data_IF_902112437494
#
_entry.id   IF_902112437494
#
_cell.length_a   1.000
_cell.length_b   1.000
_cell.length_c   1.000
_cell.angle_alpha   90.00
_cell.angle_beta   90.00
_cell.angle_gamma   90.00
#
_symmetry.space_group_name_H-M   'P 1'
#
loop_
_entity.id
_entity.type
_entity.pdbx_description
1 polymer ?
#
# COMPACT_ATOMS: atom_id res chain seq x y z
N UNK A 1 5.10 8.69 -17.61
CA UNK A 1 3.97 8.29 -16.95
C UNK A 1 4.14 6.39 -16.53
N UNK A 2 4.64 6.40 -15.60
CA UNK A 2 6.14 4.99 -15.84
C UNK A 2 5.30 3.93 -15.89
N UNK A 3 5.73 2.72 -16.58
CA UNK A 3 5.40 1.61 -17.15
C UNK A 3 6.84 1.01 -16.36
N UNK A 4 6.18 -0.17 -15.66
CA UNK A 4 7.01 -1.43 -14.76
C UNK A 4 7.17 -2.22 -15.48
N UNK A 5 8.29 -3.17 -15.98
CA UNK A 5 8.49 -4.58 -16.06
C UNK A 5 9.21 -4.82 -14.60
N UNK A 6 8.20 -5.64 -14.15
CA UNK A 6 8.56 -6.56 -12.80
C UNK A 6 8.98 -7.69 -12.95
N UNK A 7 9.28 -8.75 -11.86
CA UNK A 7 9.50 -9.75 -11.23
C UNK A 7 8.60 -9.82 -10.19
N UNK A 8 7.97 -10.77 -9.42
CA UNK A 8 7.31 -10.32 -8.48
C UNK A 8 5.92 -11.45 -8.29
N UNK A 9 5.05 -10.55 -7.47
CA UNK A 9 3.56 -11.47 -7.30
C UNK A 9 1.96 -10.61 -7.09
N UNK A 10 1.16 -10.23 -7.58
CA UNK A 10 0.26 -9.74 -7.42
C UNK A 10 -0.23 -9.81 -5.43
N UNK A 11 -0.63 -9.05 -4.85
CA UNK A 11 -0.88 -8.43 -3.45
C UNK A 11 -2.38 -8.27 -3.62
N UNK A 12 -3.31 -8.87 -3.30
CA UNK A 12 -4.87 -8.40 -3.40
C UNK A 12 -5.29 -7.44 -2.38
N UNK A 13 -5.85 -6.46 -2.83
CA UNK A 13 -6.34 -5.06 -2.12
C UNK A 13 -7.07 -5.75 -0.61
N UNK A 14 -7.95 -6.53 -1.04
CA UNK A 14 -9.10 -7.07 -0.45
C UNK A 14 -9.03 -8.56 -0.34
N UNK A 15 -10.33 -9.60 0.46
CA UNK A 15 -10.06 -10.66 0.82
C UNK A 15 -9.21 -10.84 1.82
N UNK A 16 -9.31 -12.56 2.37
CA UNK A 16 -8.30 -12.61 3.59
C UNK A 16 -7.01 -13.75 3.11
N UNK A 17 -6.02 -13.59 2.76
CA UNK A 17 -5.35 -12.58 3.37
C UNK A 17 -5.37 -11.64 2.08
N UNK A 18 -5.13 -10.53 2.73
CA UNK A 18 -4.68 -8.95 1.85
C UNK A 18 -4.52 -7.87 2.34
N UNK A 19 -3.70 -7.07 0.86
CA UNK A 19 -3.17 -5.98 2.01
C UNK A 19 -3.71 -4.81 2.99
N UNK A 20 -5.01 -4.83 2.82
CA UNK A 20 -5.33 -4.05 4.05
C UNK A 20 -5.60 -4.79 5.43
N UNK A 21 -5.54 -6.55 5.41
CA UNK A 21 -5.49 -7.40 6.57
C UNK A 21 -4.09 -7.41 6.83
N UNK A 22 -2.80 -7.24 6.23
CA UNK A 22 -1.46 -7.26 6.74
C UNK A 22 -1.58 -5.75 7.57
N UNK A 23 -1.82 -4.90 6.96
CA UNK A 23 -1.76 -3.16 7.57
C UNK A 23 -2.30 -3.55 9.28
N UNK A 24 -3.30 -4.01 9.10
CA UNK A 24 -4.52 -4.20 10.28
C UNK A 24 -3.41 -5.22 11.41
N UNK A 25 -3.36 -6.33 11.13
CA UNK A 25 -2.44 -7.06 11.59
C UNK A 25 -1.25 -6.29 12.45
N UNK A 26 -0.30 -6.40 11.58
CA UNK A 26 1.02 -5.64 11.71
C UNK A 26 1.09 -4.08 12.48
N UNK A 27 -0.04 -3.55 12.31
CA UNK A 27 -0.51 -2.52 13.09
C UNK A 27 0.80 -0.66 12.79
N UNK A 28 -0.25 -1.15 11.42
CA UNK A 28 0.77 0.32 10.23
C UNK A 28 0.04 1.10 10.55
N UNK A 29 -0.13 2.15 11.25
CA UNK A 29 -1.57 3.11 11.29
C UNK A 29 -1.17 3.74 10.29
N UNK A 30 -0.09 4.57 10.11
CA UNK A 30 0.22 5.62 8.75
C UNK A 30 0.43 4.90 7.65
N UNK A 31 -0.08 3.63 7.02
CA UNK A 31 0.14 3.24 5.93
C UNK A 31 -1.19 3.03 5.49
N UNK A 32 -1.31 3.59 3.75
CA UNK A 32 -2.46 2.90 3.48
C UNK A 32 -2.63 2.03 2.35
N UNK A 33 -3.41 1.24 1.93
CA UNK A 33 -3.15 0.08 0.87
C UNK A 33 -3.42 0.65 -0.50
N UNK A 34 -4.09 2.12 -0.45
CA UNK A 34 -4.78 3.00 -1.30
C UNK A 34 -3.48 3.43 -2.19
N UNK A 35 -2.60 3.58 -1.43
CA UNK A 35 -1.13 4.83 -1.55
C UNK A 35 -0.04 3.88 -1.46
N UNK A 36 0.16 2.67 -1.71
CA UNK A 36 0.95 1.62 -1.27
C UNK A 36 2.76 2.25 -1.93
N UNK A 37 2.64 2.99 -3.05
CA UNK A 37 3.81 3.69 -3.39
C UNK A 37 4.44 4.65 -2.91
N UNK A 38 3.48 5.19 -2.41
CA UNK A 38 3.31 6.46 -1.40
C UNK A 38 4.83 6.22 -0.09
N UNK A 39 6.22 7.00 -0.31
CA UNK A 39 7.60 6.81 0.79
C UNK A 39 7.00 6.21 1.84
N UNK A 40 6.11 6.93 3.02
CA UNK A 40 6.23 6.18 3.86
C UNK A 40 4.83 4.87 4.03
N UNK A 41 4.09 4.70 3.70
CA UNK A 41 3.53 3.67 3.16
C UNK A 41 4.41 2.14 3.05
N UNK A 42 5.37 2.78 1.97
CA UNK A 42 5.86 1.88 1.62
C UNK A 42 7.00 1.22 2.73
N UNK A 43 7.71 1.89 3.13
CA UNK A 43 9.08 1.62 4.22
C UNK A 43 7.99 1.31 5.31
N UNK A 44 6.96 1.57 5.58
CA UNK A 44 5.93 0.64 6.95
C UNK A 44 6.19 -0.68 6.34
N UNK A 45 5.29 -1.03 5.41
CA UNK A 45 5.36 -2.29 4.70
C UNK A 45 6.32 -3.13 4.28
N UNK A 46 7.60 -2.49 3.92
CA UNK A 46 8.84 -3.15 3.65
C UNK A 46 9.59 -4.10 4.65
N UNK A 47 9.19 -2.68 5.62
CA UNK A 47 9.90 -2.71 6.64
C UNK A 47 9.17 -4.13 7.67
N UNK A 48 8.01 -4.10 7.85
CA UNK A 48 7.10 -5.34 8.82
C UNK A 48 7.34 -6.39 7.76
N UNK A 49 7.29 -6.96 6.74
CA UNK A 49 8.00 -7.88 5.68
C UNK A 49 9.77 -8.12 6.08
N UNK A 50 10.33 -7.38 6.03
CA UNK A 50 11.48 -7.59 6.64
C UNK A 50 11.85 -7.90 8.31
N UNK A 51 10.78 -7.77 8.79
CA UNK A 51 10.64 -8.19 10.26
C UNK A 51 10.02 -9.57 10.42
N UNK A 52 9.27 -9.90 9.53
CA UNK A 52 8.39 -10.95 9.39
C UNK A 52 8.98 -12.14 8.63
N UNK A 53 10.19 -11.98 7.77
CA UNK A 53 10.99 -12.70 6.53
C UNK A 53 12.68 -12.44 7.12
N UNK A 54 13.36 -12.14 7.64
CA UNK A 54 14.46 -11.74 8.17
C UNK A 54 15.57 -12.13 6.65
N UNK A 55 15.18 -13.15 6.55
CA UNK A 55 15.85 -13.55 4.48
C UNK A 55 15.72 -12.95 3.74
N UNK A 56 14.66 -11.70 3.66
CA UNK A 56 14.27 -11.08 2.52
C UNK A 56 15.69 -10.12 2.30
N UNK A 57 16.10 -9.31 3.46
CA UNK A 57 17.02 -8.17 3.05
C UNK A 57 18.42 -8.83 2.56
N UNK A 58 18.59 -10.04 2.70
CA UNK A 58 19.96 -10.78 2.31
C UNK A 58 19.49 -10.63 1.04
N UNK A 59 18.47 -12.09 0.58
CA UNK A 59 18.33 -12.28 -0.54
C UNK A 59 17.44 -11.25 -1.84
N UNK A 60 16.28 -10.37 -1.17
CA UNK A 60 15.37 -9.60 -1.74
C UNK A 60 15.85 -7.76 -1.26
N UNK A 61 17.23 -7.56 -1.62
CA UNK A 61 18.08 -6.03 -1.19
C UNK A 61 16.56 -5.25 -2.44
N UNK A 62 16.50 -5.31 -3.16
CA UNK A 62 15.38 -4.04 -4.18
C UNK A 62 14.00 -4.74 -4.27
N UNK A 63 13.88 -5.20 -3.00
CA UNK A 63 12.32 -6.12 -2.41
C UNK A 63 11.11 -4.08 -3.18
N UNK A 64 10.35 -3.87 -3.76
CA UNK A 64 9.31 -2.60 -3.63
C UNK A 64 8.22 -3.10 -3.90
N UNK A 65 7.30 -2.31 -3.53
CA UNK A 65 5.60 -1.98 -4.22
C UNK A 65 5.29 -1.58 -5.22
N UNK A 66 4.63 -2.08 -6.26
CA UNK A 66 4.40 -0.96 -7.11
C UNK A 66 2.88 -2.16 -7.60
N UNK A 67 2.26 -0.46 -7.38
CA UNK A 67 0.63 -0.55 -7.76
C UNK A 67 0.04 -0.22 -9.53
N UNK A 68 -0.99 -0.12 -9.35
CA UNK A 68 -1.60 0.40 -10.82
C UNK A 68 -2.46 1.61 -10.32
N UNK A 69 -2.18 2.50 -11.41
CA UNK A 69 -2.83 3.59 -11.49
C UNK A 69 -3.04 4.13 -12.51
N UNK A 70 -4.25 4.93 -13.20
CA UNK A 70 -4.29 5.54 -14.00
C UNK A 70 -5.11 7.34 -14.00
N UNK A 71 -4.24 8.50 -13.63
CA UNK A 71 -5.07 9.18 -13.28
C UNK A 71 -5.66 10.16 -14.22
N UNK A 72 -5.79 9.44 -14.85
CA UNK A 72 -7.13 10.20 -16.48
C UNK A 72 -8.12 9.12 -16.56
N UNK A 73 -8.68 7.97 -15.29
CA UNK A 73 -9.36 7.22 -14.89
C UNK A 73 -10.01 7.65 -13.80
N UNK A 74 -11.47 8.33 -13.95
CA UNK A 74 -12.17 9.03 -12.75
C UNK A 74 -13.43 8.65 -12.87
N UNK A 75 -13.36 7.11 -13.03
CA UNK A 75 -14.21 6.27 -12.19
C UNK A 75 -14.47 6.17 -10.53
N UNK A 76 -15.17 5.56 -10.00
CA UNK A 76 -15.37 5.48 -8.53
C UNK A 76 -13.71 4.34 -8.50
N UNK A 77 -13.77 3.27 -9.19
CA UNK A 77 -13.03 2.08 -8.98
C UNK A 77 -11.01 2.83 -9.06
N UNK A 78 -11.13 4.13 -9.98
CA UNK A 78 -10.12 4.28 -10.56
C UNK A 78 -8.85 4.25 -9.07
N UNK A 79 -9.20 4.86 -8.21
CA UNK A 79 -8.10 4.94 -6.98
C UNK A 79 -7.82 3.32 -5.96
N UNK A 80 -8.73 2.52 -6.07
CA UNK A 80 -8.01 1.26 -5.13
C UNK A 80 -8.73 0.19 -6.60
N UNK A 81 -7.43 -0.13 -7.11
CA UNK A 81 -6.70 -1.04 -8.01
C UNK A 81 -7.14 -2.35 -7.10
N UNK A 82 -8.01 -3.54 -8.05
CA UNK A 82 -8.26 -5.24 -7.19
C UNK A 82 -6.85 -5.67 -6.06
N UNK A 83 -5.89 -5.30 -6.79
CA UNK A 83 -4.28 -5.66 -6.29
C UNK A 83 -3.18 -4.52 -6.32
N UNK A 84 -2.21 -4.80 -5.51
CA UNK A 84 -0.93 -4.21 -6.09
C UNK A 84 -0.11 -5.34 -6.19
N UNK A 85 1.66 -4.74 -6.20
CA UNK A 85 2.63 -5.81 -7.09
C UNK A 85 3.55 -6.33 -5.60
N UNK A 86 4.18 -6.97 -5.11
CA UNK A 86 5.71 -7.12 -4.23
C UNK A 86 6.48 -7.54 -5.37
N UNK A 87 7.66 -6.94 -5.48
CA UNK A 87 8.61 -6.93 -6.80
C UNK A 87 9.87 -7.40 -6.42
N UNK A 88 10.78 -8.11 -6.44
CA UNK A 88 12.11 -8.24 -5.92
C UNK A 88 12.74 -7.68 -7.58
N UNK A 89 12.48 -7.56 -8.74
CA UNK A 89 13.40 -6.68 -9.95
C UNK A 89 12.36 -5.91 -10.17
N UNK A 90 12.71 -4.84 -10.37
CA UNK A 90 11.89 -3.37 -10.91
C UNK A 90 12.64 -3.06 -11.91
N UNK A 91 12.23 -2.80 -13.65
CA UNK A 91 12.65 -1.70 -14.56
C UNK A 91 11.49 -0.74 -15.01
N UNK A 92 12.27 0.36 -15.27
CA UNK A 92 11.04 1.34 -15.93
C UNK A 92 11.22 1.38 -17.41
N UNK A 93 10.51 1.04 -17.92
CA UNK A 93 9.99 1.28 -19.02
C UNK A 93 9.00 2.26 -20.02
N UNK A 94 9.62 2.28 -21.60
CA UNK A 94 9.12 3.89 -21.98
C UNK A 94 7.14 3.49 -22.27
N UNK A 95 7.07 4.50 -21.92
CA UNK A 95 4.88 4.82 -21.66
C UNK A 95 4.38 3.79 -23.14
N UNK A 96 5.12 3.82 -23.75
CA UNK A 96 4.37 3.01 -25.57
C UNK A 96 4.42 1.63 -24.90
N UNK A 97 5.34 1.11 -23.51
CA UNK A 97 4.95 -0.24 -23.22
C UNK A 97 3.65 -0.68 -22.45
N UNK A 98 2.93 1.07 -22.12
CA UNK A 98 1.77 0.88 -21.35
C UNK A 98 0.91 -0.42 -22.12
N UNK A 99 -0.15 -1.08 -20.97
CA UNK A 99 -0.89 -2.34 -21.24
C UNK A 99 -1.98 -1.92 -22.40
N UNK A 100 -2.38 -2.71 -23.50
CA UNK A 100 -3.11 -2.06 -24.08
C UNK A 100 -4.64 -2.17 -23.57
N UNK A 101 -4.74 -3.44 -22.77
CA UNK A 101 -6.30 -3.95 -21.44
C UNK A 101 -5.99 -3.99 -20.61
N UNK A 102 -6.28 -2.91 -19.09
CA UNK A 102 -6.19 -2.59 -18.28
C UNK A 102 -4.81 -1.87 -17.64
N UNK A 103 -4.45 -2.11 -16.61
CA UNK A 103 -3.35 -1.76 -15.62
C UNK A 103 -1.90 -2.06 -15.60
N UNK A 104 -2.52 -3.68 -16.19
CA UNK A 104 -1.00 -4.75 -15.70
C UNK A 104 -1.86 -6.04 -16.74
N UNK A 105 -0.56 -6.56 -17.42
CA UNK A 105 -0.88 -7.48 -18.26
C UNK A 105 0.47 -8.74 -17.97
N UNK A 106 -0.09 -9.83 -17.35
CA UNK A 106 1.46 -11.08 -17.44
C UNK A 106 2.01 -11.49 -18.66
N UNK A 107 3.58 -11.43 -18.51
CA UNK A 107 4.08 -11.89 -19.71
C UNK A 107 5.28 -13.05 -20.00
N UNK A 108 5.01 -14.05 -20.90
CA UNK A 108 6.10 -15.28 -20.82
C UNK A 108 7.11 -14.86 -20.62
N UNK A 109 8.34 -14.61 -19.68
CA UNK A 109 9.06 -14.07 -19.44
C UNK A 109 10.30 -15.22 -18.68
N UNK A 110 9.64 -16.62 -18.65
CA UNK A 110 10.13 -17.29 -17.70
C UNK A 110 11.30 -18.28 -17.46
N UNK A 111 12.16 -17.17 -19.16
CA UNK A 111 13.20 -17.53 -19.48
C UNK A 111 14.51 -16.82 -19.02
N UNK A 112 13.94 -15.72 -18.37
CA UNK A 112 14.77 -14.71 -17.23
C UNK A 112 14.58 -14.88 -15.82
N UNK A 113 14.13 -16.38 -15.46
CA UNK A 113 14.10 -16.51 -13.98
C UNK A 113 15.69 -17.26 -13.37
N UNK A 114 15.96 -17.63 -14.58
CA UNK A 114 17.81 -17.85 -14.41
C UNK A 114 18.54 -16.83 -13.73
N UNK A 115 17.99 -15.44 -14.39
CA UNK A 115 18.92 -14.21 -13.96
C UNK A 115 18.82 -14.51 -12.00
N UNK A 116 17.61 -14.84 -12.16
CA UNK A 116 17.23 -14.54 -10.03
C UNK A 116 17.63 -15.80 -9.33
N UNK A 117 18.23 -15.30 -8.61
CA UNK A 117 19.49 -16.86 -7.53
C UNK A 117 18.08 -17.17 -6.86
N UNK A 118 18.17 -18.33 -7.02
CA UNK A 118 17.27 -20.00 -6.11
C UNK A 118 16.83 -19.47 -5.13
N UNK A 119 17.71 -18.78 -4.10
CA UNK A 119 17.45 -18.41 -2.66
C UNK A 119 16.58 -17.37 -2.21
N UNK A 120 16.43 -16.13 -3.89
CA UNK A 120 15.76 -15.18 -3.92
C UNK A 120 14.17 -15.63 -4.06
N UNK A 121 14.51 -16.28 -5.47
CA UNK A 121 13.00 -16.65 -5.73
C UNK A 121 12.54 -17.76 -4.36
N UNK A 122 13.12 -18.19 -3.99
CA UNK A 122 12.60 -19.00 -2.31
C UNK A 122 12.00 -18.28 -1.68
N UNK A 123 12.80 -17.38 -1.23
CA UNK A 123 12.17 -15.85 -0.27
C UNK A 123 10.99 -15.42 -0.39
N UNK A 124 10.64 -14.48 -2.21
CA UNK A 124 9.77 -14.45 -2.36
C UNK A 124 8.35 -15.26 -2.31
N UNK A 125 8.94 -16.22 -3.11
CA UNK A 125 7.66 -17.39 -2.41
C UNK A 125 7.55 -17.75 -0.97
N UNK A 126 8.09 -17.61 -0.38
CA UNK A 126 7.71 -17.66 1.34
C UNK A 126 6.78 -16.30 1.84
N UNK A 127 7.35 -15.47 1.16
CA UNK A 127 6.89 -13.57 1.86
C UNK A 127 5.00 -13.53 0.77
N UNK A 128 5.22 -14.64 -0.45
CA UNK A 128 3.57 -14.97 -0.99
C UNK A 128 2.95 -15.83 -0.58
N UNK A 129 3.65 -16.60 -0.34
CA UNK A 129 2.51 -17.80 0.25
C UNK A 129 1.99 -17.26 1.77
N UNK A 130 3.11 -16.31 2.56
CA UNK A 130 2.33 -15.96 3.65
C UNK A 130 1.14 -14.71 3.52
N UNK A 131 1.40 -13.88 2.50
CA UNK A 131 0.74 -12.74 2.26
C UNK A 131 -0.34 -12.68 0.96
N UNK A 132 -0.11 -13.17 0.10
CA UNK A 132 -1.01 -13.47 -1.02
C UNK A 132 -0.56 -15.08 -1.43
N UNK A 133 -1.31 -16.30 -0.96
CA UNK A 133 -1.45 -17.45 -1.04
C UNK A 133 -2.28 -17.82 -2.20
N UNK A 134 -1.30 -18.64 -2.88
CA UNK A 134 -1.97 -19.05 -4.37
C UNK A 134 -1.58 -18.15 -5.56
N UNK A 135 -1.31 -16.77 -5.49
CA UNK A 135 -0.79 -15.86 -6.31
C UNK A 135 0.38 -16.69 -7.37
N UNK A 136 0.66 -16.18 -8.69
CA UNK A 136 1.27 -16.95 -9.10
C UNK A 136 2.64 -15.41 -8.88
N UNK A 137 4.02 -16.24 -9.31
CA UNK A 137 5.28 -15.10 -9.18
C UNK A 137 5.16 -15.20 -10.28
N UNK A 138 5.65 -14.47 -11.93
CA UNK A 138 6.44 -14.44 -12.32
C UNK A 138 6.51 -12.68 -12.94
N UNK A 139 6.77 -12.41 -14.28
CA UNK A 139 6.99 -11.72 -15.14
C UNK A 139 5.73 -10.49 -15.14
N UNK A 140 5.38 -9.29 -15.35
CA UNK A 140 4.96 -8.82 -15.53
C UNK A 140 4.88 -7.34 -16.05
N UNK A 141 4.20 -6.46 -17.05
CA UNK A 141 4.01 -4.77 -17.32
C UNK A 141 2.96 -4.51 -16.95
N UNK A 142 3.34 -3.19 -15.80
CA UNK A 142 2.52 -2.50 -14.81
C UNK A 142 2.39 -1.00 -15.00
N UNK A 143 1.50 -0.39 -15.12
CA UNK A 143 1.09 0.64 -15.27
C UNK A 143 0.73 1.36 -13.97
N UNK A 144 1.32 2.54 -14.05
CA UNK A 144 1.33 3.75 -12.67
C UNK A 144 1.34 5.04 -13.23
N UNK A 145 0.43 5.69 -13.56
CA UNK A 145 0.52 7.17 -14.52
C UNK A 145 1.11 8.18 -13.00
N UNK A 146 0.74 8.53 -11.75
CA UNK A 146 1.76 8.76 -10.80
C UNK A 146 1.86 8.13 -9.70
N UNK A 147 3.22 7.63 -9.39
CA UNK A 147 3.64 6.75 -8.10
C UNK A 147 3.94 8.17 -7.34
N UNK A 148 4.29 9.23 -7.60
CA UNK A 148 4.25 10.05 -6.36
C UNK A 148 2.52 10.77 -5.67
N UNK A 149 1.65 9.83 -6.59
CA UNK A 149 0.30 10.61 -5.96
C UNK A 149 0.14 11.03 -4.53
N UNK A 150 -0.56 12.46 -4.40
CA UNK A 150 -0.88 12.79 -2.99
C UNK A 150 -1.65 11.67 -2.22
N UNK A 151 -1.29 11.95 -1.00
CA UNK A 151 -2.47 11.16 0.17
C UNK A 151 -2.93 12.17 0.94
N UNK A 152 -3.87 12.73 1.15
CA UNK A 152 -5.03 13.34 1.81
C UNK A 152 -4.70 12.80 3.03
N UNK A 153 -3.65 13.28 3.94
CA UNK A 153 -3.46 12.93 5.51
C UNK A 153 -2.43 12.88 5.71
N UNK A 154 -1.62 12.74 4.99
CA UNK A 154 0.04 12.88 5.64
C UNK A 154 0.21 14.25 5.54
N UNK A 155 0.65 14.65 7.52
CA UNK A 155 1.15 15.95 7.66
C UNK A 155 1.70 16.70 6.76
N UNK A 156 1.96 18.35 6.43
CA UNK A 156 3.37 18.81 5.45
C UNK A 156 4.27 18.53 6.35
N UNK A 157 4.35 18.51 7.65
CA UNK A 157 5.71 18.45 8.40
C UNK A 157 6.47 17.79 7.82
N UNK A 158 6.72 16.16 7.06
CA UNK A 158 7.52 15.32 6.31
C UNK A 158 8.01 15.97 5.20
N UNK A 159 7.38 17.13 4.51
CA UNK A 159 7.69 17.57 3.17
C UNK A 159 8.62 19.03 3.10
N UNK A 160 9.27 19.38 4.65
CA UNK A 160 10.06 20.17 4.83
C UNK A 160 11.60 19.79 5.20
N UNK A 161 12.17 18.90 5.14
CA UNK A 161 13.60 18.64 5.50
C UNK A 161 14.70 18.72 4.35
N UNK A 162 14.11 18.89 3.16
CA UNK A 162 15.53 19.45 2.12
C UNK A 162 15.44 20.63 1.70
N UNK A 163 15.55 21.71 2.06
CA UNK A 163 16.29 22.53 1.54
C UNK A 163 16.69 23.57 2.91
N UNK A 164 17.55 23.45 3.55
CA UNK A 164 18.51 24.64 3.81
C UNK A 164 19.95 23.31 4.38
N UNK A 165 21.01 23.03 4.02
CA UNK A 165 22.55 23.29 4.45
C UNK A 165 23.24 24.02 3.47
N UNK A 166 23.28 24.94 2.67
CA UNK A 166 24.30 25.92 2.66
C UNK A 166 23.74 27.08 3.21
N UNK A 167 25.28 27.72 3.99
CA UNK A 167 25.44 29.00 4.30
C UNK A 167 26.12 29.20 5.63
N UNK A 168 27.22 29.19 6.19
CA UNK A 168 27.86 29.32 7.44
C UNK A 168 27.98 30.86 6.83
N UNK A 169 27.89 31.61 7.59
CA UNK A 169 28.71 33.14 7.80
C UNK A 169 28.31 33.94 9.19
N UNK A 170 29.44 34.35 9.80
CA UNK A 170 29.32 34.59 10.96
C UNK A 170 29.52 36.20 11.39
N UNK A 171 28.28 36.47 12.35
CA UNK A 171 28.40 38.14 12.53
C UNK A 171 27.46 38.33 13.54
N UNK A 172 27.80 38.78 14.97
CA UNK A 172 27.04 38.74 16.51
C UNK A 172 26.19 40.25 16.69
N UNK A 173 24.92 40.00 17.39
CA UNK A 173 24.74 40.52 18.66
C UNK A 173 23.43 41.31 18.38
N UNK A 174 22.19 41.00 19.56
CA UNK A 174 21.10 41.62 19.50
C UNK A 174 20.52 40.70 20.50
N UNK A 175 20.57 41.06 21.95
CA UNK A 175 19.56 40.25 23.13
C UNK A 175 18.55 41.42 22.59
N UNK A 176 17.15 40.82 22.34
CA UNK A 176 15.71 41.48 23.11
C UNK A 176 14.68 40.23 23.06
N UNK A 177 14.56 40.28 24.63
CA UNK A 177 13.83 39.45 24.90
C UNK A 177 12.06 40.36 25.54
N UNK A 178 11.39 39.67 24.65
CA UNK A 178 9.74 40.19 24.58
C UNK A 178 8.91 39.06 24.65
N UNK A 179 8.08 38.86 25.39
CA UNK A 179 7.40 38.57 25.97
C UNK A 179 6.18 37.26 25.39
N UNK A 180 6.10 36.64 26.12
CA UNK A 180 4.37 35.89 25.62
C UNK A 180 3.22 36.55 26.24
N UNK A 181 2.46 37.13 25.84
CA UNK A 181 1.01 36.88 25.94
C UNK A 181 0.14 36.14 24.95
N UNK A 182 -0.04 35.22 25.93
CA UNK A 182 -1.52 34.33 25.02
C UNK A 182 -2.60 34.83 25.24
N UNK A 183 -3.38 34.90 23.89
CA UNK A 183 -4.80 35.59 23.73
C UNK A 183 -5.26 34.12 23.81
N UNK A 184 -6.16 33.62 24.46
CA UNK A 184 -7.63 32.82 24.96
C UNK A 184 -8.67 33.16 23.98
N UNK A 185 -8.76 32.14 23.25
CA UNK A 185 -10.04 32.89 21.98
C UNK A 185 -11.00 31.68 23.11
N UNK A 186 -12.21 32.05 23.62
CA UNK A 186 -13.15 31.54 23.81
C UNK A 186 -13.79 30.59 23.08
N UNK A 187 -14.85 29.93 23.69
CA UNK A 187 -15.52 28.97 22.55
C UNK A 187 -16.62 29.52 22.07
N UNK A 188 -16.84 29.41 20.70
CA UNK A 188 -18.47 29.61 19.91
C UNK A 188 -18.88 28.45 20.32
N UNK A 189 -20.40 28.86 20.52
CA UNK A 189 -21.44 28.52 21.42
C UNK A 189 -21.99 27.80 20.04
N UNK A 190 -22.30 26.80 20.83
CA UNK A 190 -23.21 25.33 19.98
C UNK A 190 -24.48 26.02 19.63
N UNK A 191 -25.23 25.97 18.08
CA UNK A 191 -26.43 25.82 18.05
C UNK A 191 -26.61 24.05 17.16
N UNK A 192 -27.96 24.36 18.04
CA UNK A 192 -28.13 22.57 17.91
C UNK A 192 -29.19 22.88 17.08
N UNK A 193 -29.59 21.87 16.17
CA UNK A 193 -30.57 21.45 15.14
C UNK A 193 -30.63 20.32 15.31
N UNK A 194 -31.77 19.55 15.25
CA UNK A 194 -32.66 18.38 14.82
C UNK A 194 -32.17 16.89 14.25
N UNK A 195 -32.63 15.94 15.63
CA UNK A 195 -32.10 14.47 14.60
C UNK A 195 -32.68 14.26 13.96
N UNK A 196 -32.33 13.62 12.75
CA UNK A 196 -33.03 13.03 11.40
C UNK A 196 -33.64 11.41 11.64
N UNK A 197 -34.83 11.71 11.43
CA UNK A 197 -35.44 10.33 11.88
C UNK A 197 -35.42 8.92 10.66
N UNK A 198 -34.55 8.16 11.17
CA UNK A 198 -34.23 7.08 10.35
C UNK A 198 -35.34 6.41 10.40
N UNK A 199 -36.05 5.90 8.74
CA UNK A 199 -37.31 5.02 8.60
C UNK A 199 -37.08 3.66 9.25
N UNK A 200 -37.64 3.39 9.76
CA UNK A 200 -37.97 2.00 10.65
C UNK A 200 -38.03 0.87 9.48
N UNK A 201 -37.12 -0.33 8.90
CA UNK A 201 -37.30 -0.96 8.03
C UNK A 201 -38.06 -1.94 8.50
N UNK A 202 -39.60 -2.48 7.75
CA UNK A 202 -39.91 -3.68 8.51
C UNK A 202 -39.50 -5.14 8.53
N UNK A 203 -39.46 -6.05 10.01
CA UNK A 203 -38.91 -6.89 10.00
C UNK A 203 -39.83 -8.13 9.17
N UNK A 204 -39.11 -8.62 8.18
CA UNK A 204 -39.89 -10.14 7.98
C UNK A 204 -39.03 -11.05 8.01
N UNK A 205 -40.10 -11.93 8.85
CA UNK A 205 -39.94 -13.21 9.44
C UNK A 205 -40.15 -13.88 8.37
N UNK A 206 -39.28 -15.03 7.94
CA UNK A 206 -39.33 -15.99 7.28
C UNK A 206 -37.87 -16.83 7.40
N UNK A 207 -37.75 -18.46 7.58
CA UNK A 207 -36.49 -18.95 8.25
C UNK A 207 -35.18 -19.39 7.24
N UNK A 208 -34.42 -19.19 7.09
CA UNK A 208 -33.62 -19.95 6.41
C UNK A 208 -33.18 -21.37 5.99
N UNK A 209 -33.16 -22.20 5.08
CA UNK A 209 -33.30 -23.79 5.44
C UNK A 209 -31.68 -24.01 5.53
N UNK A 210 -31.68 -25.17 6.51
CA UNK A 210 -30.16 -25.13 7.19
C UNK A 210 -29.13 -25.96 6.45
N UNK A 211 -27.72 -25.31 7.08
CA UNK A 211 -26.58 -25.89 7.00
C UNK A 211 -26.47 -26.87 7.43
N UNK A 212 -25.87 -28.37 6.82
CA UNK A 212 -25.67 -29.45 7.16
C UNK A 212 -24.23 -28.66 7.10
N UNK A 213 -23.77 -29.74 8.61
CA UNK A 213 -22.52 -29.50 9.11
C UNK A 213 -21.78 -30.74 8.36
N UNK A 214 -20.57 -30.52 7.72
CA UNK A 214 -20.26 -31.91 7.65
C UNK A 214 -18.66 -31.83 8.44
N UNK A 215 -18.99 -32.65 9.76
CA UNK A 215 -17.59 -32.55 10.46
C UNK A 215 -16.42 -33.32 9.55
N UNK A 216 -15.30 -32.83 9.31
CA UNK A 216 -14.31 -33.49 8.70
C UNK A 216 -13.50 -33.71 9.83
N UNK A 217 -12.99 -35.25 9.82
CA UNK A 217 -12.29 -36.20 10.82
C UNK A 217 -11.03 -35.88 10.55
N UNK A 218 -10.21 -35.41 11.44
CA UNK A 218 -8.92 -35.64 11.21
C UNK A 218 -8.30 -36.16 12.54
N UNK A 219 -8.10 -37.89 11.90
CA UNK A 219 -7.70 -39.03 12.46
C UNK A 219 -5.73 -38.93 12.14
N UNK A 220 -5.15 -38.71 13.52
CA UNK A 220 -3.60 -38.58 13.91
C UNK A 220 -3.60 -39.99 13.20
N UNK A 221 -2.38 -40.04 12.46
CA UNK A 221 -1.44 -41.26 12.58
C UNK A 221 0.26 -40.35 12.79
#
# INVERSE_FOLDING_TARGET
>A
MPVYKIHGFRWPRGGIPSIRVFIVLENLDDASAEYIQNKRTSSLILGAIHKNHPNASRHLPNLQLIEQYDPLDMTDSAVSQPHAFVADSVTILPDTARPVKGLSVEIDQRFLDDAISSEARQTLAEIRDAVAPGEKIGWWIVYNGDPERYYPGMEEDELMDDEESVGASAGPGGDDRISFQSRETAPSSVAASTPVSVPEIPAEKSPAPGLKKKRSFWRRK
#
